data_IF_288233063782
#
_entry.id   IF_288233063782
#
_cell.length_a   1.000
_cell.length_b   1.000
_cell.length_c   1.000
_cell.angle_alpha   90.00
_cell.angle_beta   90.00
_cell.angle_gamma   90.00
#
_symmetry.space_group_name_H-M   'P 1'
#
loop_
_entity.id
_entity.type
_entity.pdbx_description
1 polymer ?
#
# COMPACT_ATOMS: atom_id res chain seq x y z
N UNK A 1 -29.32 -37.65 2.26
CA UNK A 1 -28.58 -36.68 2.45
C UNK A 1 -27.84 -36.22 1.05
N UNK A 2 -27.96 -34.99 1.03
CA UNK A 2 -28.19 -34.07 -0.20
C UNK A 2 -26.64 -33.67 -0.09
N UNK A 3 -25.58 -34.13 -0.62
CA UNK A 3 -24.22 -33.66 -0.85
C UNK A 3 -24.41 -32.60 -2.36
N UNK A 4 -24.22 -31.15 -2.11
CA UNK A 4 -24.12 -30.41 -3.63
C UNK A 4 -23.11 -29.59 -3.41
N UNK A 5 -21.97 -29.18 -4.61
CA UNK A 5 -21.35 -27.94 -4.13
C UNK A 5 -21.84 -26.67 -4.77
N UNK A 6 -21.72 -25.53 -4.43
CA UNK A 6 -22.14 -23.98 -4.16
C UNK A 6 -20.64 -23.77 -5.88
N UNK A 7 -21.68 -23.28 -7.13
CA UNK A 7 -21.17 -22.75 -7.69
C UNK A 7 -21.28 -21.10 -8.05
N UNK A 8 -20.05 -20.91 -8.35
CA UNK A 8 -20.03 -18.91 -8.33
C UNK A 8 -19.71 -18.90 -9.80
N UNK A 9 -20.42 -18.01 -10.22
CA UNK A 9 -20.39 -17.53 -11.98
C UNK A 9 -19.41 -16.60 -11.80
N UNK A 10 -18.57 -16.27 -12.77
CA UNK A 10 -17.63 -15.19 -12.69
C UNK A 10 -18.61 -13.99 -13.51
N UNK A 11 -19.37 -14.07 -13.84
CA UNK A 11 -20.50 -13.14 -14.52
C UNK A 11 -21.14 -12.05 -13.56
N UNK A 12 -21.63 -12.96 -12.03
CA UNK A 12 -21.77 -11.69 -11.33
C UNK A 12 -20.73 -11.39 -10.54
N UNK A 13 -19.38 -11.89 -10.49
CA UNK A 13 -18.17 -10.94 -9.64
C UNK A 13 -18.41 -9.53 -9.75
N UNK A 14 -18.09 -9.08 -10.90
CA UNK A 14 -17.70 -8.06 -11.08
C UNK A 14 -18.39 -6.97 -10.42
N UNK A 15 -19.93 -6.46 -10.81
CA UNK A 15 -21.37 -6.04 -10.04
C UNK A 15 -21.36 -6.06 -8.80
N UNK A 16 -20.57 -7.29 -8.14
CA UNK A 16 -20.96 -7.23 -6.77
C UNK A 16 -19.72 -6.76 -5.90
N UNK A 17 -18.48 -6.88 -6.51
CA UNK A 17 -16.87 -6.20 -6.39
C UNK A 17 -17.22 -4.60 -6.43
N UNK A 18 -17.65 -4.70 -7.40
CA UNK A 18 -18.24 -2.95 -7.62
C UNK A 18 -18.78 -2.59 -6.48
N UNK A 19 -19.92 -3.19 -6.17
CA UNK A 19 -20.70 -2.90 -5.29
C UNK A 19 -19.88 -2.91 -3.71
N UNK A 20 -19.18 -4.10 -3.20
CA UNK A 20 -18.72 -4.04 -2.24
C UNK A 20 -17.71 -3.21 -1.71
N UNK A 21 -16.40 -2.82 -3.08
CA UNK A 21 -15.67 -1.64 -2.49
C UNK A 21 -16.28 -0.22 -2.70
N UNK A 22 -17.67 -0.12 -3.11
CA UNK A 22 -17.57 1.24 -3.58
C UNK A 22 -17.98 2.66 -2.68
N UNK A 23 -17.78 1.55 -1.46
CA UNK A 23 -17.72 2.89 0.49
C UNK A 23 -16.50 3.66 -0.30
N UNK A 24 -15.70 3.22 -0.50
CA UNK A 24 -14.36 4.14 -1.10
C UNK A 24 -13.65 4.34 -2.55
N UNK A 25 -13.88 4.75 -3.59
CA UNK A 25 -13.24 4.66 -4.92
C UNK A 25 -12.03 5.15 -4.82
N UNK A 26 -11.33 5.46 -3.50
CA UNK A 26 -9.78 5.73 -3.10
C UNK A 26 -8.76 4.96 -3.46
N UNK A 27 -9.51 3.84 -3.27
CA UNK A 27 -8.39 2.48 -2.62
C UNK A 27 -7.70 2.07 -3.11
N UNK A 28 -7.75 2.31 -5.22
CA UNK A 28 -7.75 1.23 -5.74
C UNK A 28 -6.38 1.36 -6.20
N UNK A 29 -5.36 3.00 -6.03
CA UNK A 29 -4.25 2.97 -5.79
C UNK A 29 -3.42 2.62 -4.60
N UNK A 30 -3.95 2.59 -3.55
CA UNK A 30 -3.63 2.06 -2.18
C UNK A 30 -3.14 0.15 -2.70
N UNK A 31 -4.56 -0.31 -3.75
CA UNK A 31 -4.29 -1.78 -3.69
C UNK A 31 -3.64 -2.21 -4.65
N UNK A 32 -2.88 -1.19 -5.95
CA UNK A 32 -1.75 -1.39 -6.93
C UNK A 32 -0.75 -0.87 -6.62
N UNK A 33 -0.82 -0.43 -5.47
CA UNK A 33 0.77 -0.11 -5.28
C UNK A 33 1.03 -1.03 -4.04
N UNK A 34 0.13 -1.53 -3.23
CA UNK A 34 0.74 -2.78 -2.62
C UNK A 34 0.72 -3.85 -2.96
N UNK A 35 0.62 -3.85 -4.33
CA UNK A 35 1.07 -5.12 -5.12
C UNK A 35 2.44 -4.85 -6.04
N UNK A 36 2.86 -3.56 -6.10
CA UNK A 36 4.05 -3.31 -6.72
C UNK A 36 5.15 -3.42 -5.42
N UNK A 37 4.95 -3.01 -3.99
CA UNK A 37 5.50 -3.25 -3.42
C UNK A 37 5.63 -4.91 -3.05
N UNK A 38 4.76 -5.72 -2.96
CA UNK A 38 4.88 -7.05 -2.46
C UNK A 38 6.05 -7.17 -3.90
N UNK A 39 5.17 -7.55 -4.72
CA UNK A 39 6.22 -7.81 -6.24
C UNK A 39 7.89 -7.64 -6.10
N UNK A 40 8.20 -6.16 -5.60
CA UNK A 40 9.29 -5.62 -5.16
C UNK A 40 10.01 -6.36 -4.04
N UNK A 41 9.31 -6.52 -2.91
CA UNK A 41 9.99 -7.21 -1.45
C UNK A 41 9.80 -8.61 -1.96
N UNK A 42 9.23 -9.37 -2.67
CA UNK A 42 9.39 -10.63 -3.78
C UNK A 42 10.83 -10.95 -3.93
N UNK A 43 11.18 -9.27 -4.91
CA UNK A 43 12.33 -9.97 -5.74
C UNK A 43 13.61 -9.81 -4.69
N UNK A 44 13.17 -8.82 -3.67
CA UNK A 44 14.36 -8.73 -2.74
C UNK A 44 14.71 -10.04 -1.84
N UNK A 45 13.03 -10.52 -1.80
CA UNK A 45 13.47 -11.85 -0.76
C UNK A 45 14.69 -13.17 -1.71
N UNK A 46 13.50 -13.01 -3.01
CA UNK A 46 14.82 -14.15 -3.80
C UNK A 46 15.90 -13.68 -3.96
N UNK A 47 16.27 -12.52 -4.04
CA UNK A 47 18.17 -11.96 -4.42
C UNK A 47 18.44 -12.40 -3.12
N UNK A 48 17.90 -12.21 -1.57
CA UNK A 48 18.59 -12.56 -0.97
C UNK A 48 19.00 -14.17 -0.60
N UNK A 49 17.94 -14.44 -0.71
CA UNK A 49 18.29 -16.59 -0.25
C UNK A 49 18.80 -16.97 -1.62
N UNK A 50 19.16 -16.43 -2.64
CA UNK A 50 20.07 -16.42 -4.17
C UNK A 50 18.97 -17.36 -5.35
N UNK A 51 18.00 -17.24 -4.95
CA UNK A 51 17.43 -17.32 -6.06
C UNK A 51 17.04 -16.68 -7.69
N UNK A 52 17.33 -15.19 -7.12
CA UNK A 52 17.58 -14.43 -8.08
C UNK A 52 18.71 -14.08 -7.99
N UNK A 53 19.67 -14.10 -9.55
CA UNK A 53 21.09 -13.58 -9.25
C UNK A 53 21.39 -12.75 -10.63
N UNK A 54 20.05 -12.11 -10.74
CA UNK A 54 20.06 -10.86 -11.61
C UNK A 54 20.39 -9.32 -10.98
N UNK A 55 20.98 -8.14 -11.64
CA UNK A 55 20.87 -7.18 -10.48
C UNK A 55 19.31 -6.75 -10.61
N UNK A 56 19.48 -6.25 -8.76
CA UNK A 56 17.93 -5.79 -8.70
C UNK A 56 17.88 -4.15 -9.24
N UNK A 57 18.76 -3.64 -9.43
CA UNK A 57 18.47 -2.06 -9.97
C UNK A 57 17.60 -1.06 -9.18
N UNK A 58 17.01 -0.06 -9.86
CA UNK A 58 16.56 0.26 -9.20
C UNK A 58 15.01 0.15 -8.97
N UNK A 59 14.56 0.19 -7.96
CA UNK A 59 13.65 -0.28 -7.52
C UNK A 59 12.13 0.52 -7.20
N UNK A 60 12.24 1.73 -7.49
CA UNK A 60 11.06 2.77 -7.56
C UNK A 60 10.08 2.54 -8.32
N UNK A 61 8.79 2.34 -7.48
CA UNK A 61 7.52 2.52 -8.20
C UNK A 61 7.12 3.67 -8.64
N UNK A 62 6.83 3.45 -10.30
CA UNK A 62 6.40 4.85 -10.91
C UNK A 62 4.66 4.96 -11.10
N UNK A 63 4.93 6.20 -10.29
CA UNK A 63 2.50 6.26 -10.84
C UNK A 63 3.26 7.43 -11.83
N UNK A 64 2.40 7.11 -13.27
CA UNK A 64 2.74 7.93 -14.58
C UNK A 64 1.08 8.87 -14.84
N UNK A 65 0.35 9.71 -14.61
CA UNK A 65 -0.36 10.32 -15.03
C UNK A 65 -0.21 11.00 -16.83
N UNK A 66 -0.87 10.55 -17.95
CA UNK A 66 -1.22 11.27 -19.00
C UNK A 66 -2.64 11.88 -19.25
N UNK A 67 -2.56 12.77 -18.55
CA UNK A 67 -4.01 13.61 -19.06
C UNK A 67 -4.71 13.69 -20.82
N UNK A 68 -3.33 13.58 -21.44
CA UNK A 68 -4.03 13.72 -23.25
C UNK A 68 -4.55 11.95 -23.13
N UNK A 69 -3.70 11.08 -23.11
CA UNK A 69 -4.35 9.48 -23.11
C UNK A 69 -5.42 9.44 -21.88
N UNK A 70 -5.82 10.19 -21.02
CA UNK A 70 -6.71 9.77 -19.97
C UNK A 70 -6.11 8.37 -19.53
N UNK A 71 -4.56 7.98 -19.19
CA UNK A 71 -4.68 7.14 -18.57
C UNK A 71 -3.69 7.35 -17.00
N UNK A 72 -3.59 6.66 -15.83
CA UNK A 72 -2.93 6.03 -15.06
C UNK A 72 -2.25 5.37 -14.86
N UNK A 73 -0.89 4.91 -14.89
CA UNK A 73 -0.23 3.69 -15.14
C UNK A 73 0.52 3.84 -13.70
N UNK A 74 0.67 2.63 -13.10
CA UNK A 74 1.51 2.30 -12.10
C UNK A 74 3.02 1.50 -12.43
N UNK A 75 3.62 1.38 -12.57
CA UNK A 75 5.09 0.69 -13.21
C UNK A 75 5.84 0.23 -11.58
N UNK A 76 6.16 -0.99 -11.86
CA UNK A 76 6.87 -1.19 -10.61
C UNK A 76 8.08 -2.23 -11.55
N UNK A 77 9.24 -2.53 -11.03
CA UNK A 77 9.99 -3.16 -11.45
C UNK A 77 10.90 -4.67 -10.27
N UNK A 78 9.93 -5.11 -9.66
CA UNK A 78 9.76 -5.91 -8.97
C UNK A 78 10.00 -7.52 -9.78
N UNK A 79 9.29 -8.69 -9.44
CA UNK A 79 9.16 -10.07 -10.07
C UNK A 79 8.58 -9.88 -11.34
N UNK A 80 7.76 -9.09 -12.05
CA UNK A 80 6.38 -9.60 -12.91
C UNK A 80 5.86 -10.93 -13.01
N UNK A 81 5.49 -11.30 -13.89
CA UNK A 81 4.75 -12.40 -14.36
C UNK A 81 5.37 -13.18 -15.56
N UNK A 82 4.89 -14.57 -16.08
CA UNK A 82 5.06 -15.09 -17.00
C UNK A 82 3.13 -15.36 -17.15
N UNK A 83 2.82 -15.88 -18.54
CA UNK A 83 1.35 -15.85 -19.52
C UNK A 83 0.69 -16.85 -18.17
N UNK A 84 1.64 -17.74 -17.97
CA UNK A 84 0.72 -18.75 -17.07
C UNK A 84 0.34 -17.98 -15.37
N UNK A 85 1.13 -17.47 -14.86
CA UNK A 85 1.09 -16.28 -13.62
C UNK A 85 -0.13 -15.53 -14.10
N UNK A 86 -0.10 -14.71 -15.66
CA UNK A 86 -1.56 -13.97 -15.64
C UNK A 86 -2.55 -14.61 -15.65
N UNK A 87 -2.60 -15.80 -16.18
CA UNK A 87 -3.64 -16.92 -16.41
C UNK A 87 -4.26 -17.22 -14.80
N UNK A 88 -3.31 -17.35 -13.75
CA UNK A 88 -3.56 -17.60 -12.10
C UNK A 88 -4.13 -17.04 -11.49
N UNK A 89 -3.04 -15.89 -11.35
CA UNK A 89 -3.08 -14.49 -10.27
C UNK A 89 -4.13 -13.59 -10.88
N UNK A 90 -4.44 -13.19 -12.65
CA UNK A 90 -5.35 -12.14 -13.08
C UNK A 90 -6.37 -12.62 -13.42
N UNK A 91 -6.70 -13.64 -14.36
CA UNK A 91 -7.63 -14.14 -14.85
C UNK A 91 -8.41 -15.25 -13.15
N UNK A 92 -7.92 -15.85 -12.87
CA UNK A 92 -8.57 -16.58 -11.42
C UNK A 92 -8.86 -15.69 -10.61
N UNK A 93 -10.27 -15.13 -9.95
CA UNK A 93 -10.38 -14.74 -8.98
C UNK A 93 -9.87 -15.81 -7.79
N UNK A 94 -9.68 -14.82 -6.61
CA UNK A 94 -9.58 -15.17 -5.47
C UNK A 94 -8.15 -16.49 -5.09
N UNK A 95 -7.23 -16.33 -6.13
CA UNK A 95 -5.88 -16.44 -5.74
C UNK A 95 -4.91 -15.57 -5.62
N UNK A 96 -3.93 -15.63 -4.76
CA UNK A 96 -2.88 -14.28 -4.53
C UNK A 96 -1.55 -15.36 -4.20
N UNK A 97 -0.75 -14.57 -5.44
CA UNK A 97 0.46 -14.63 -5.30
C UNK A 97 1.45 -14.63 -4.18
N UNK A 98 1.05 -13.62 -3.59
CA UNK A 98 1.25 -13.09 -2.15
C UNK A 98 1.58 -14.35 -1.29
N UNK A 99 0.13 -15.36 -1.24
CA UNK A 99 0.08 -15.76 -0.38
C UNK A 99 1.25 -17.28 -0.41
N UNK A 100 0.79 -18.04 -1.75
CA UNK A 100 1.90 -19.23 -2.44
C UNK A 100 3.28 -18.56 -2.00
N UNK A 101 3.80 -17.45 -1.95
CA UNK A 101 5.14 -17.36 -1.77
C UNK A 101 5.52 -17.08 -0.79
N UNK A 102 4.50 -16.50 0.75
CA UNK A 102 4.83 -16.81 2.22
C UNK A 102 4.67 -17.91 2.18
N UNK A 103 3.87 -18.90 2.19
CA UNK A 103 4.04 -20.33 1.86
C UNK A 103 5.29 -21.19 1.43
N UNK A 104 5.73 -20.68 0.88
CA UNK A 104 7.04 -21.10 0.34
C UNK A 104 8.30 -20.57 1.23
N UNK A 105 8.11 -19.02 1.65
CA UNK A 105 9.65 -18.38 1.97
C UNK A 105 9.28 -18.09 3.77
N UNK A 106 8.57 -18.97 4.21
CA UNK A 106 7.72 -18.40 5.51
C UNK A 106 8.40 -17.67 6.57
N UNK A 107 10.09 -18.04 6.56
CA UNK A 107 11.03 -17.73 7.13
C UNK A 107 11.65 -16.65 7.30
N UNK A 108 11.85 -15.44 5.73
CA UNK A 108 12.49 -15.26 4.94
C UNK A 108 11.62 -14.17 4.14
N UNK A 109 10.49 -14.54 4.49
CA UNK A 109 9.48 -13.29 3.66
C UNK A 109 8.57 -12.91 5.10
N UNK A 110 9.50 -11.14 5.57
CA UNK A 110 8.43 -10.88 6.37
C UNK A 110 8.11 -9.49 5.11
N UNK A 111 7.18 -9.29 6.14
CA UNK A 111 5.93 -8.08 5.33
C UNK A 111 5.49 -7.85 3.95
N UNK A 112 4.68 -9.14 3.44
CA UNK A 112 3.95 -8.85 2.41
C UNK A 112 3.03 -8.35 2.55
N UNK A 113 2.38 -7.96 1.92
CA UNK A 113 0.63 -6.92 2.33
C UNK A 113 -0.14 -7.28 1.60
N UNK A 114 -0.06 -8.30 0.64
CA UNK A 114 -1.79 -9.19 -0.54
C UNK A 114 -1.81 -10.48 0.22
N UNK A 115 -2.90 -10.50 0.94
CA UNK A 115 -3.27 -11.61 1.18
C UNK A 115 -4.64 -12.05 0.42
N UNK A 116 -6.00 -11.64 -0.47
CA UNK A 116 -7.33 -12.08 -0.77
C UNK A 116 -7.11 -12.04 -2.40
N UNK A 117 -6.30 -11.88 -2.98
CA UNK A 117 -6.50 -11.82 -4.51
C UNK A 117 -7.47 -11.21 -5.14
N UNK A 118 -8.10 -10.11 -4.61
CA UNK A 118 -8.89 -9.14 -5.26
C UNK A 118 -8.42 -7.76 -5.49
N UNK A 119 -7.41 -7.28 -5.17
CA UNK A 119 -7.23 -5.65 -4.81
C UNK A 119 -6.85 -5.56 -6.20
N UNK A 120 -6.44 -6.16 -7.11
CA UNK A 120 -6.27 -5.81 -8.93
C UNK A 120 -7.38 -4.98 -9.41
N UNK A 121 -8.60 -5.86 -8.81
CA UNK A 121 -9.99 -5.50 -9.78
C UNK A 121 -10.63 -3.85 -8.96
N UNK A 122 -10.04 -3.39 -7.78
CA UNK A 122 -10.46 -2.10 -7.78
C UNK A 122 -10.25 -1.41 -9.07
N UNK A 123 -9.18 -1.58 -9.57
CA UNK A 123 -8.79 -1.00 -11.17
C UNK A 123 -10.30 -0.68 -11.75
N UNK A 124 -10.81 -1.47 -11.52
CA UNK A 124 -12.03 -1.10 -12.63
C UNK A 124 -13.23 -0.89 -11.99
N UNK A 125 -13.22 -0.10 -10.77
CA UNK A 125 -14.17 1.27 -10.00
C UNK A 125 -14.00 2.10 -10.58
N UNK A 126 -12.43 2.73 -11.18
CA UNK A 126 -12.15 4.53 -11.81
C UNK A 126 -11.92 3.84 -13.65
N UNK A 127 -12.29 2.64 -13.73
CA UNK A 127 -11.39 2.39 -15.70
C UNK A 127 -12.80 1.75 -16.27
N UNK A 128 -12.86 2.49 -17.44
CA UNK A 128 -13.45 1.48 -18.38
C UNK A 128 -12.34 1.10 -18.96
N UNK A 129 -11.13 0.28 -19.13
CA UNK A 129 -10.26 -0.77 -19.64
C UNK A 129 -8.96 -0.55 -18.83
N UNK A 130 -8.62 -1.46 -18.73
CA UNK A 130 -7.18 -2.49 -18.11
C UNK A 130 -6.13 -3.11 -18.47
N UNK A 131 -5.01 -2.39 -18.40
CA UNK A 131 -4.21 -3.20 -19.59
C UNK A 131 -2.91 -3.76 -18.04
N UNK A 132 -2.18 -4.33 -18.39
CA UNK A 132 -1.27 -5.07 -17.75
C UNK A 132 -0.47 -5.48 -18.52
N UNK A 133 0.68 -4.75 -18.98
CA UNK A 133 2.30 -5.40 -19.84
C UNK A 133 2.90 -6.27 -19.02
N UNK A 134 3.60 -6.94 -18.51
CA UNK A 134 4.69 -7.60 -17.36
C UNK A 134 5.70 -8.61 -17.93
N UNK A 135 6.72 -9.01 -17.63
CA UNK A 135 7.89 -9.38 -17.83
C UNK A 135 8.15 -10.33 -16.72
N UNK A 136 8.07 -11.83 -16.62
CA UNK A 136 8.65 -12.17 -15.38
C UNK A 136 10.73 -12.03 -15.65
N UNK A 137 10.68 -12.41 -14.12
CA UNK A 137 12.34 -12.08 -13.72
C UNK A 137 12.66 -13.64 -14.34
N UNK A 138 12.32 -14.76 -14.40
CA UNK A 138 12.12 -15.72 -14.73
C UNK A 138 13.24 -15.69 -16.21
N UNK A 139 14.50 -16.64 -16.11
CA UNK A 139 15.65 -16.42 -17.58
C UNK A 139 14.60 -17.36 -18.90
N UNK A 140 14.98 -16.64 -20.17
CA UNK A 140 14.03 -16.99 -21.27
C UNK A 140 12.59 -16.37 -21.32
N UNK A 141 11.82 -16.00 -20.26
CA UNK A 141 10.08 -15.19 -20.24
C UNK A 141 10.21 -14.11 -20.95
N UNK A 142 9.13 -14.69 -21.69
CA UNK A 142 8.55 -13.33 -22.55
C UNK A 142 7.58 -12.35 -21.73
N UNK A 143 7.45 -10.84 -22.53
CA UNK A 143 7.03 -10.59 -22.21
C UNK A 143 5.30 -10.58 -22.35
N UNK A 144 4.11 -10.05 -21.98
CA UNK A 144 3.26 -10.44 -22.39
C UNK A 144 2.43 -9.09 -21.85
N UNK A 145 1.41 -9.45 -22.54
CA UNK A 145 0.10 -7.73 -22.71
C UNK A 145 -1.37 -8.79 -22.20
N UNK A 146 -1.70 -7.86 -21.53
CA UNK A 146 -3.09 -8.59 -20.71
C UNK A 146 -4.07 -7.47 -21.04
N UNK A 147 -5.56 -7.28 -21.57
CA UNK A 147 -6.28 -6.50 -21.52
C UNK A 147 -7.83 -6.95 -20.84
N UNK A 148 -8.63 -6.00 -20.20
CA UNK A 148 -10.06 -6.03 -20.25
C UNK A 148 -10.56 -5.00 -19.72
N UNK A 149 -11.63 -4.70 -20.19
CA UNK A 149 -13.20 -3.52 -20.46
C UNK A 149 -13.72 -3.53 -19.25
N UNK A 150 -13.33 -4.46 -17.82
CA UNK A 150 -14.62 -4.77 -17.17
C UNK A 150 -15.13 -6.01 -16.90
N UNK A 151 -15.37 -6.30 -18.37
CA UNK A 151 -16.54 -7.56 -18.66
C UNK A 151 -15.20 -8.63 -18.28
N UNK A 152 -16.53 -9.91 -18.24
CA UNK A 152 -15.41 -11.22 -18.04
C UNK A 152 -14.51 -11.49 -19.12
N UNK A 153 -14.74 -11.01 -20.47
CA UNK A 153 -13.87 -11.17 -21.49
C UNK A 153 -12.49 -10.29 -21.05
N UNK A 154 -11.44 -11.17 -21.64
CA UNK A 154 -9.68 -10.40 -21.68
C UNK A 154 -9.12 -10.95 -22.64
N UNK A 155 -7.83 -10.61 -23.27
CA UNK A 155 -7.06 -10.78 -24.06
C UNK A 155 -6.03 -11.34 -23.67
N UNK A 156 -5.21 -11.97 -24.20
CA UNK A 156 -3.58 -11.87 -23.76
C UNK A 156 -3.00 -12.18 -24.79
N UNK A 157 -1.65 -11.41 -25.30
CA UNK A 157 -0.62 -11.30 -26.21
C UNK A 157 0.22 -11.21 -25.81
N UNK A 158 1.62 -11.90 -26.88
CA UNK A 158 2.91 -11.11 -26.73
C UNK A 158 2.74 -9.72 -26.35
N UNK A 159 3.40 -9.42 -25.02
CA UNK A 159 4.16 -7.87 -24.93
C UNK A 159 5.13 -7.50 -25.57
N UNK A 160 5.47 -6.09 -25.46
CA UNK A 160 6.92 -5.42 -25.62
C UNK A 160 8.04 -5.18 -24.88
N UNK A 161 7.21 -5.48 -23.25
CA UNK A 161 8.41 -5.18 -22.45
C UNK A 161 9.98 -5.61 -22.55
N UNK A 162 10.80 -4.66 -22.53
CA UNK A 162 12.49 -5.23 -22.26
C UNK A 162 12.40 -5.98 -21.24
N UNK A 163 12.38 -5.32 -20.16
CA UNK A 163 13.00 -5.81 -18.85
C UNK A 163 11.89 -6.21 -17.96
N UNK A 164 12.12 -7.14 -16.68
CA UNK A 164 11.08 -7.55 -15.94
C UNK A 164 10.24 -6.22 -15.18
N UNK A 165 9.31 -7.03 -14.36
CA UNK A 165 8.13 -5.91 -13.61
C UNK A 165 7.13 -5.97 -14.31
N UNK A 166 6.19 -4.87 -14.10
CA UNK A 166 5.03 -5.03 -14.77
C UNK A 166 4.47 -3.41 -14.74
N UNK A 167 3.78 -2.94 -15.87
CA UNK A 167 2.73 -1.86 -15.95
C UNK A 167 1.19 -2.16 -15.93
N UNK A 168 0.39 -1.74 -15.22
CA UNK A 168 -0.71 -1.65 -14.89
C UNK A 168 -1.14 -0.47 -15.22
N UNK A 169 -1.98 -0.23 -16.35
CA UNK A 169 -2.41 0.90 -16.87
C UNK A 169 -4.46 1.13 -17.13
N UNK A 170 -4.72 2.03 -16.44
CA UNK A 170 -5.87 2.05 -15.95
C UNK A 170 -6.39 3.40 -16.83
N UNK A 171 -7.64 2.83 -17.83
CA UNK A 171 -8.22 4.48 -18.84
C UNK A 171 -9.08 4.73 -18.03
N UNK A 172 -9.16 5.77 -17.64
CA UNK A 172 -9.81 6.49 -16.75
C UNK A 172 -11.11 6.67 -17.15
N UNK A 173 -11.94 6.20 -16.74
CA UNK A 173 -13.89 6.03 -16.58
C UNK A 173 -13.91 8.24 -16.99
N UNK A 174 -14.92 8.03 -17.70
CA UNK A 174 -16.24 9.60 -17.53
C UNK A 174 -16.39 10.00 -16.59
N UNK A 175 -16.93 9.16 -15.19
CA UNK A 175 -17.18 9.51 -13.90
C UNK A 175 -16.14 9.90 -13.37
N UNK A 176 -15.28 9.43 -13.29
CA UNK A 176 -14.02 9.31 -12.66
C UNK A 176 -12.80 10.51 -13.03
N UNK A 177 -13.11 11.67 -13.63
CA UNK A 177 -12.33 12.23 -14.01
C UNK A 177 -11.32 12.83 -13.07
N UNK A 178 -11.85 13.24 -11.66
CA UNK A 178 -10.97 13.56 -10.61
C UNK A 178 -9.70 12.81 -10.37
N UNK A 179 -9.38 11.73 -10.88
CA UNK A 179 -8.29 10.56 -10.53
C UNK A 179 -7.41 11.04 -12.21
N UNK A 180 -7.70 11.77 -12.92
CA UNK A 180 -6.73 12.83 -13.89
C UNK A 180 -6.17 14.45 -13.51
N UNK A 181 -6.27 14.31 -12.47
CA UNK A 181 -6.08 15.60 -11.97
C UNK A 181 -4.70 15.49 -10.79
N UNK A 182 -3.38 15.93 -10.96
CA UNK A 182 -2.06 15.51 -10.66
C UNK A 182 -2.11 15.85 -8.57
N UNK A 183 -3.71 16.85 -8.48
CA UNK A 183 -3.09 17.52 -6.88
C UNK A 183 -4.06 15.89 -6.30
N UNK A 184 -4.96 15.22 -6.88
CA UNK A 184 -5.71 14.28 -6.22
C UNK A 184 -5.17 12.82 -6.03
N UNK A 185 -4.31 12.87 -7.32
CA UNK A 185 -3.21 11.14 -7.80
C UNK A 185 -2.01 11.86 -5.98
N UNK A 186 -1.42 13.09 -5.85
CA UNK A 186 -0.63 13.11 -5.10
C UNK A 186 -1.10 13.18 -3.43
N UNK A 187 -2.74 13.42 -3.14
CA UNK A 187 -3.10 13.60 -2.25
C UNK A 187 -3.65 11.99 -2.02
N UNK A 188 -4.00 11.03 -2.27
CA UNK A 188 -4.09 9.90 -2.40
C UNK A 188 -2.38 8.70 -2.35
N UNK A 189 -1.73 9.55 -2.49
CA UNK A 189 -0.40 8.93 -2.88
C UNK A 189 0.36 9.40 -1.40
N UNK A 190 0.02 10.51 -0.57
CA UNK A 190 0.04 11.04 0.55
C UNK A 190 -0.49 10.46 1.68
N UNK A 191 -1.80 9.74 1.25
CA UNK A 191 -2.76 9.80 2.24
C UNK A 191 -2.13 8.09 2.67
N UNK A 192 -2.31 7.25 1.21
CA UNK A 192 -2.04 5.52 1.53
C UNK A 192 -0.99 4.71 1.30
N UNK A 193 0.59 5.70 0.94
CA UNK A 193 1.54 5.31 0.49
C UNK A 193 2.53 5.88 1.50
N UNK A 194 2.41 7.21 1.95
CA UNK A 194 3.40 7.87 2.67
C UNK A 194 4.77 6.90 3.46
N UNK A 195 4.55 5.97 3.86
CA UNK A 195 5.46 5.18 5.06
C UNK A 195 5.77 3.87 4.37
N UNK A 196 5.46 3.24 3.38
CA UNK A 196 5.54 2.49 2.50
C UNK A 196 7.30 1.72 2.47
N UNK A 197 7.76 0.85 2.48
CA UNK A 197 8.92 0.55 2.34
C UNK A 197 9.73 0.72 0.82
N UNK A 198 9.29 0.50 0.34
CA UNK A 198 9.45 1.06 -1.41
C UNK A 198 9.41 2.16 -1.61
N UNK A 199 10.22 3.16 -2.78
CA UNK A 199 10.32 4.50 -2.75
C UNK A 199 9.24 4.66 -4.39
N UNK A 200 8.04 5.65 -4.16
CA UNK A 200 7.19 5.95 -5.04
C UNK A 200 7.57 7.21 -5.84
N UNK A 201 7.43 7.04 -7.04
CA UNK A 201 7.97 8.19 -7.88
C UNK A 201 6.74 8.53 -8.42
N UNK A 202 6.29 10.37 -8.47
CA UNK A 202 5.20 10.81 -9.35
C UNK A 202 5.92 12.16 -9.11
N UNK A 203 5.55 12.19 -10.62
CA UNK A 203 6.01 13.61 -11.29
C UNK A 203 7.77 13.79 -11.21
N UNK A 204 8.35 14.69 -11.51
CA UNK A 204 9.78 14.80 -11.41
C UNK A 204 9.68 15.84 -10.41
N UNK A 205 11.37 16.13 -10.03
CA UNK A 205 11.38 17.11 -9.20
C UNK A 205 11.67 18.78 -9.90
N UNK A 206 11.47 19.16 -9.03
CA UNK A 206 11.51 20.97 -9.68
C UNK A 206 12.14 21.61 -8.90
N UNK A 207 12.88 22.66 -10.17
CA UNK A 207 14.05 24.06 -9.04
C UNK A 207 13.85 25.01 -9.90
N UNK A 208 13.93 26.09 -8.33
CA UNK A 208 13.86 27.58 -9.09
C UNK A 208 15.16 27.74 -10.04
N UNK A 209 15.11 28.36 -11.19
CA UNK A 209 16.29 28.62 -12.10
C UNK A 209 15.94 29.69 -12.72
N UNK A 210 16.26 30.98 -12.58
CA UNK A 210 16.41 31.90 -13.58
C UNK A 210 15.18 32.42 -13.25
N UNK A 211 14.16 32.79 -12.32
CA UNK A 211 13.18 33.17 -12.34
C UNK A 211 12.00 32.40 -12.30
N UNK A 212 11.94 31.07 -13.02
CA UNK A 212 11.19 30.24 -13.02
C UNK A 212 11.18 28.78 -12.64
N UNK A 213 10.41 27.81 -12.02
CA UNK A 213 10.02 26.48 -11.81
C UNK A 213 10.40 25.83 -13.48
N UNK A 214 11.89 24.69 -13.06
CA UNK A 214 11.93 24.15 -14.04
C UNK A 214 11.98 22.54 -13.85
N UNK A 215 11.64 21.59 -13.98
CA UNK A 215 11.65 19.91 -13.78
C UNK A 215 13.36 19.59 -14.10
N UNK A 216 13.31 18.97 -12.96
CA UNK A 216 14.65 18.35 -13.25
C UNK A 216 14.69 16.66 -14.33
N UNK A 217 15.67 16.25 -14.47
CA UNK A 217 15.31 14.58 -14.84
C UNK A 217 14.80 14.01 -13.91
N UNK A 218 15.28 14.32 -12.41
CA UNK A 218 14.98 13.24 -11.26
C UNK A 218 13.65 12.94 -10.84
N UNK A 219 13.61 12.16 -10.59
CA UNK A 219 12.13 11.40 -10.38
C UNK A 219 11.59 12.03 -8.56
N UNK A 220 10.39 12.88 -8.35
CA UNK A 220 9.84 12.91 -7.37
C UNK A 220 9.57 12.00 -6.42
N UNK A 221 10.44 11.49 -5.27
CA UNK A 221 9.89 10.65 -4.60
C UNK A 221 8.84 11.04 -3.86
N UNK A 222 7.96 10.57 -3.25
CA UNK A 222 6.69 11.46 -2.33
C UNK A 222 6.49 10.28 -0.99
N UNK A 223 7.40 9.86 -0.93
CA UNK A 223 6.86 8.61 0.35
C UNK A 223 8.58 8.62 1.26
N UNK A 224 8.25 8.29 2.43
CA UNK A 224 9.34 8.05 3.72
C UNK A 224 9.63 6.18 3.79
N UNK A 225 10.48 5.86 3.27
CA UNK A 225 10.81 4.20 3.18
C UNK A 225 10.92 3.70 4.78
N UNK A 226 11.76 4.71 5.51
CA UNK A 226 12.39 4.39 6.71
C UNK A 226 11.66 5.02 7.79
N UNK A 227 10.54 5.17 7.82
CA UNK A 227 9.94 6.18 8.45
C UNK A 227 10.60 5.94 10.43
N UNK A 228 10.22 6.77 11.47
CA UNK A 228 10.65 6.96 12.64
C UNK A 228 10.29 5.64 13.28
N UNK A 229 9.57 5.00 13.53
CA UNK A 229 8.51 4.02 14.56
C UNK A 229 9.08 2.23 13.65
N UNK A 230 9.91 2.43 12.27
CA UNK A 230 10.53 1.10 11.70
C UNK A 230 11.58 1.34 12.18
N UNK A 231 12.59 2.02 12.42
CA UNK A 231 13.73 2.31 13.13
C UNK A 231 14.32 1.81 14.52
N UNK A 232 15.40 1.17 15.06
CA UNK A 232 15.96 0.99 16.27
C UNK A 232 15.56 1.91 17.09
N UNK A 233 15.36 2.20 18.24
CA UNK A 233 15.24 3.19 19.18
C UNK A 233 16.67 3.53 19.55
N UNK A 234 17.70 3.18 19.33
CA UNK A 234 19.36 3.51 19.72
C UNK A 234 19.43 3.60 18.39
N UNK A 235 19.17 3.89 17.34
CA UNK A 235 19.75 4.68 15.71
C UNK A 235 18.86 6.15 15.92
N UNK A 236 17.69 6.25 17.02
CA UNK A 236 17.14 7.76 16.65
C UNK A 236 17.71 8.70 17.91
N UNK A 237 17.90 10.16 17.27
CA UNK A 237 17.84 11.05 18.29
C UNK A 237 16.44 11.69 18.56
N UNK A 238 16.25 12.50 19.31
CA UNK A 238 15.02 12.99 19.57
C UNK A 238 14.80 14.17 18.61
N UNK A 239 15.81 14.67 17.73
CA UNK A 239 15.37 15.79 16.70
C UNK A 239 14.38 14.47 15.56
N UNK A 240 14.79 13.40 15.30
CA UNK A 240 14.30 12.24 14.58
C UNK A 240 13.08 12.11 14.70
N UNK A 241 12.57 11.88 16.11
CA UNK A 241 11.18 11.78 16.73
C UNK A 241 10.62 12.71 16.32
N UNK A 242 11.22 14.44 16.83
CA UNK A 242 10.33 15.61 16.42
C UNK A 242 9.98 15.68 15.12
N UNK A 243 11.37 15.71 14.40
CA UNK A 243 10.74 15.51 12.46
C UNK A 243 9.78 14.79 12.35
N UNK A 244 9.65 13.06 12.59
CA UNK A 244 8.85 12.40 12.22
C UNK A 244 7.64 13.26 12.81
N UNK A 245 7.02 13.69 13.87
CA UNK A 245 5.86 13.86 14.55
C UNK A 245 5.15 15.70 13.80
N UNK A 246 6.37 16.37 13.02
CA UNK A 246 5.65 16.94 12.04
C UNK A 246 5.47 16.66 10.85
N UNK A 247 6.22 15.57 10.20
CA UNK A 247 5.96 14.97 9.08
C UNK A 247 4.49 14.59 9.48
N UNK A 248 4.00 13.73 10.61
CA UNK A 248 2.45 13.45 10.86
C UNK A 248 2.08 14.46 10.54
N UNK A 249 2.28 15.60 11.34
CA UNK A 249 1.36 16.32 12.07
C UNK A 249 2.37 18.14 11.51
N UNK A 250 2.52 18.51 9.76
CA UNK A 250 3.02 19.65 10.11
C UNK A 250 2.56 21.16 10.57
N UNK A 251 1.42 21.35 10.89
CA UNK A 251 0.95 22.61 12.10
C UNK A 251 1.17 22.20 13.30
N UNK A 252 1.42 20.99 13.94
CA UNK A 252 1.47 20.66 15.33
C UNK A 252 2.55 21.39 15.87
N UNK A 253 2.54 22.10 17.46
CA UNK A 253 3.63 22.43 18.13
C UNK A 253 4.18 20.71 18.49
N UNK A 254 5.89 21.27 18.97
CA UNK A 254 6.42 20.14 19.36
C UNK A 254 6.01 19.40 20.51
N UNK A 255 5.44 17.98 20.37
CA UNK A 255 5.00 17.08 21.41
C UNK A 255 5.95 17.23 23.05
N UNK A 256 5.58 17.25 24.07
CA UNK A 256 5.87 17.17 25.62
C UNK A 256 7.21 16.40 25.38
N UNK A 257 6.32 15.01 24.87
CA UNK A 257 7.48 13.82 25.04
C UNK A 257 6.83 12.68 23.97
N UNK A 258 7.29 11.57 23.77
CA UNK A 258 7.22 10.64 23.11
C UNK A 258 7.48 9.12 23.99
N UNK A 259 6.59 8.19 23.27
CA UNK A 259 6.57 6.73 23.79
C UNK A 259 7.40 5.93 22.81
N UNK A 260 8.33 5.32 22.43
CA UNK A 260 8.45 4.62 21.47
C UNK A 260 8.21 2.83 21.72
N UNK A 261 7.05 2.44 21.23
CA UNK A 261 6.66 0.79 20.83
C UNK A 261 7.75 0.22 20.53
N UNK A 262 7.95 -0.69 20.48
CA UNK A 262 8.79 -1.78 19.79
C UNK A 262 8.76 -3.01 20.74
N UNK A 263 7.59 -3.98 20.39
CA UNK A 263 6.94 -5.25 20.65
C UNK A 263 7.20 -6.63 19.81
N UNK A 264 7.79 -7.81 20.19
CA UNK A 264 8.45 -8.63 18.96
C UNK A 264 7.49 -9.56 19.51
N UNK A 265 6.97 -9.82 21.09
CA UNK A 265 6.50 -11.41 21.75
C UNK A 265 5.43 -10.56 22.62
N UNK A 266 4.35 -11.37 22.73
CA UNK A 266 3.63 -12.17 22.31
C UNK A 266 2.67 -11.96 20.89
N UNK A 267 3.06 -10.79 20.37
CA UNK A 267 2.43 -10.24 19.35
C UNK A 267 3.55 -9.19 18.43
N UNK A 268 3.20 -8.66 17.29
CA UNK A 268 4.33 -7.42 16.79
C UNK A 268 3.40 -6.44 16.45
N UNK A 269 4.71 -5.09 17.29
CA UNK A 269 3.75 -4.04 17.77
C UNK A 269 5.00 -3.39 17.70
N UNK A 270 5.33 -2.07 16.66
CA UNK A 270 6.42 -1.29 16.64
C UNK A 270 4.55 0.24 16.05
N UNK A 271 5.71 1.50 16.70
CA UNK A 271 5.33 2.54 16.72
C UNK A 271 5.52 3.60 17.82
N UNK A 272 5.03 5.06 17.44
CA UNK A 272 5.49 6.12 18.47
C UNK A 272 4.32 6.57 19.37
N UNK A 273 4.16 6.65 20.28
CA UNK A 273 2.99 7.59 20.77
C UNK A 273 3.28 8.91 21.17
N UNK A 274 2.97 9.85 20.33
CA UNK A 274 3.40 11.44 21.36
C UNK A 274 2.17 12.09 22.27
N UNK A 275 2.68 12.76 22.94
CA UNK A 275 2.02 13.26 24.13
C UNK A 275 1.73 14.80 23.66
N UNK A 276 0.46 15.50 22.53
CA UNK A 276 0.72 17.12 22.61
C UNK A 276 0.75 17.63 23.82
N UNK A 277 0.97 19.35 23.13
CA UNK A 277 0.60 20.13 24.43
C UNK A 277 -0.98 20.52 24.25
N UNK A 278 -1.49 20.33 25.04
CA UNK A 278 -3.41 20.96 25.39
C UNK A 278 -3.04 22.04 25.48
N UNK A 279 -3.34 23.03 24.40
CA UNK A 279 -4.08 24.55 24.99
C UNK A 279 -5.44 24.73 25.12
N UNK A 280 -5.77 25.42 26.40
CA UNK A 280 -7.21 25.98 26.57
C UNK A 280 -8.08 26.41 26.00
N UNK A 281 -7.68 26.80 25.09
CA UNK A 281 -8.73 27.30 24.11
C UNK A 281 -8.92 26.95 22.66
N UNK A 282 -8.42 25.98 22.27
CA UNK A 282 -8.33 24.59 21.00
C UNK A 282 -9.61 24.07 21.91
N UNK A 283 -10.62 23.39 20.46
CA UNK A 283 -11.43 22.21 20.40
C UNK A 283 -10.38 21.02 20.32
N UNK A 284 -10.53 20.03 21.33
CA UNK A 284 -9.51 19.05 21.93
C UNK A 284 -10.19 18.13 20.71
N UNK A 285 -9.07 17.97 19.64
CA UNK A 285 -8.94 16.69 18.54
C UNK A 285 -8.60 15.90 18.89
N UNK A 286 -9.58 14.42 19.28
CA UNK A 286 -9.30 13.14 19.75
C UNK A 286 -9.03 12.69 18.40
N UNK A 287 -8.50 11.31 18.36
CA UNK A 287 -8.47 10.53 17.42
C UNK A 287 -7.19 10.86 16.18
N UNK A 288 -5.99 10.92 16.63
CA UNK A 288 -4.91 11.48 15.63
C UNK A 288 -4.03 10.57 15.33
N UNK A 289 -4.15 9.42 16.38
CA UNK A 289 -3.10 7.94 15.95
C UNK A 289 -3.51 7.46 14.96
N UNK A 290 -2.42 7.23 13.61
CA UNK A 290 -3.08 6.44 12.81
C UNK A 290 -2.37 5.03 12.82
N UNK A 291 -3.24 4.32 12.64
CA UNK A 291 -3.18 2.61 12.38
C UNK A 291 -2.67 1.91 11.00
N UNK A 292 -1.62 1.08 11.29
CA UNK A 292 -0.99 0.39 10.10
C UNK A 292 -0.66 -0.74 10.46
N UNK A 293 -0.57 -1.21 9.13
CA UNK A 293 -0.28 -2.83 9.07
C UNK A 293 1.03 -2.85 7.88
N UNK A 294 2.02 -3.47 8.01
CA UNK A 294 3.01 -3.30 7.49
C UNK A 294 3.65 -2.18 6.80
N UNK A 295 3.33 -1.08 7.17
CA UNK A 295 3.41 0.50 7.23
C UNK A 295 2.12 1.00 6.40
N UNK A 296 1.66 -0.23 6.03
CA UNK A 296 0.12 0.16 5.15
C UNK A 296 -0.84 0.66 5.99
N UNK A 297 -1.39 2.08 5.24
CA UNK A 297 -2.47 2.71 5.98
C UNK A 297 -3.86 2.33 6.73
N UNK A 298 -4.18 1.77 7.57
CA UNK A 298 -5.19 1.43 7.45
C UNK A 298 -6.51 2.19 7.78
N UNK A 299 -6.67 2.85 8.91
CA UNK A 299 -7.51 4.30 9.62
C UNK A 299 -6.77 4.98 10.70
N UNK A 300 -6.97 5.99 10.86
CA UNK A 300 -6.98 7.24 11.92
C UNK A 300 -7.97 7.47 12.86
N UNK A 301 -9.06 6.50 12.98
CA UNK A 301 -10.12 6.00 13.58
C UNK A 301 -9.85 4.82 14.63
N UNK A 302 -9.13 5.30 15.77
CA UNK A 302 -8.88 4.00 16.62
C UNK A 302 -9.83 3.83 17.83
N UNK A 303 -10.83 4.48 17.87
CA UNK A 303 -11.74 3.98 18.63
C UNK A 303 -11.94 2.40 18.70
N UNK A 304 -11.77 1.93 20.48
CA UNK A 304 -11.96 0.21 20.43
C UNK A 304 -10.62 -0.16 20.34
N UNK A 305 -9.38 0.50 19.46
CA UNK A 305 -8.57 -0.51 19.44
C UNK A 305 -7.22 0.13 20.51
N UNK A 306 -7.59 1.85 21.02
CA UNK A 306 -6.79 2.61 21.88
C UNK A 306 -7.78 2.73 23.35
N UNK A 307 -7.47 2.72 24.19
CA UNK A 307 -8.87 3.59 25.26
C UNK A 307 -8.94 5.15 24.76
N UNK A 308 -10.12 4.93 25.55
CA UNK A 308 -10.77 6.44 25.13
C UNK A 308 -9.56 7.57 25.81
N UNK A 309 -9.44 7.32 26.84
CA UNK A 309 -8.28 8.25 27.71
C UNK A 309 -6.81 8.47 26.96
N UNK A 310 -6.64 7.63 26.32
CA UNK A 310 -5.45 7.74 25.14
C UNK A 310 -5.63 8.02 24.01
N UNK A 311 -7.19 8.53 23.56
CA UNK A 311 -7.44 9.53 22.17
C UNK A 311 -7.28 10.56 22.07
N UNK A 312 -6.34 11.21 22.84
CA UNK A 312 -5.56 12.80 22.64
C UNK A 312 -4.23 12.45 22.31
N UNK A 313 -3.91 11.50 22.21
CA UNK A 313 -2.42 11.19 22.13
C UNK A 313 -2.89 10.94 20.58
N UNK A 314 -0.93 11.61 19.68
CA UNK A 314 -0.61 11.52 18.60
C UNK A 314 -0.12 10.64 18.18
N UNK A 315 0.31 9.99 16.88
CA UNK A 315 1.15 8.78 16.30
C UNK A 315 1.07 8.21 15.56
N UNK A 316 1.79 7.32 15.60
CA UNK A 316 1.55 6.29 15.00
C UNK A 316 1.13 4.61 15.61
N UNK A 317 0.48 3.62 15.70
CA UNK A 317 0.65 2.38 15.40
C UNK A 317 0.63 1.07 14.26
N UNK A 318 1.48 0.39 14.33
CA UNK A 318 1.90 -0.17 12.95
C UNK A 318 1.89 -1.83 13.86
N UNK A 319 1.12 -2.76 13.20
CA UNK A 319 1.07 -4.59 13.63
C UNK A 319 0.82 -5.04 12.41
N UNK A 320 1.17 -6.22 12.25
CA UNK A 320 1.10 -6.95 11.30
C UNK A 320 0.12 -8.06 11.72
N UNK A 321 -0.07 -8.05 12.95
CA UNK A 321 -1.09 -8.84 13.69
C UNK A 321 -2.79 -8.48 13.57
N UNK A 322 -3.15 -6.58 13.00
CA UNK A 322 -4.02 -6.10 12.64
C UNK A 322 -4.20 -6.78 11.17
N UNK A 323 -5.86 -7.24 10.97
CA UNK A 323 -6.16 -7.20 9.61
C UNK A 323 -6.47 -5.85 8.79
N UNK A 324 -5.87 -5.86 7.17
CA UNK A 324 -6.11 -4.29 6.35
C UNK A 324 -7.17 -3.93 6.18
N UNK A 325 -8.11 -4.99 5.73
CA UNK A 325 -9.11 -5.29 5.47
C UNK A 325 -10.59 -5.70 5.79
N UNK A 326 -10.33 -5.18 7.16
CA UNK A 326 -12.16 -5.35 8.32
C UNK A 326 -12.55 -4.30 8.59
N UNK A 327 -13.76 -4.43 8.79
CA UNK A 327 -15.06 -3.10 9.28
C UNK A 327 -14.26 -2.76 10.88
N UNK A 328 -14.62 -1.43 11.23
CA UNK A 328 -14.52 -0.62 12.68
C UNK A 328 -14.90 -1.85 13.58
N UNK A 329 -16.18 -2.38 13.53
CA UNK A 329 -16.76 -3.74 13.96
C UNK A 329 -15.55 -4.57 14.51
N UNK A 330 -15.60 -4.99 13.56
CA UNK A 330 -14.48 -5.94 13.57
C UNK A 330 -13.34 -5.91 14.48
N UNK A 331 -12.75 -5.02 14.11
CA UNK A 331 -11.38 -4.80 14.94
C UNK A 331 -11.92 -4.46 16.19
N UNK A 332 -12.53 -3.81 16.70
CA UNK A 332 -12.85 -3.70 17.88
C UNK A 332 -13.07 -5.51 19.13
N UNK A 333 -13.96 -6.37 18.26
CA UNK A 333 -14.01 -8.02 18.51
C UNK A 333 -12.44 -8.51 18.74
N UNK A 334 -12.08 -7.73 18.19
CA UNK A 334 -10.63 -9.13 17.64
C UNK A 334 -9.87 -9.42 18.77
N UNK A 335 -9.29 -10.05 19.13
CA UNK A 335 -8.45 -10.56 20.17
C UNK A 335 -7.23 -9.65 20.38
N UNK A 336 -6.51 -9.71 19.24
CA UNK A 336 -4.93 -9.61 19.39
C UNK A 336 -5.35 -7.88 19.51
N UNK A 337 -5.96 -6.81 18.84
CA UNK A 337 -6.45 -5.43 18.98
C UNK A 337 -6.64 -5.47 20.32
N UNK A 338 -7.43 -6.10 21.10
CA UNK A 338 -7.60 -6.33 23.13
C UNK A 338 -6.24 -6.70 23.48
N UNK A 339 -4.97 -7.34 22.96
CA UNK A 339 -3.67 -7.51 23.66
C UNK A 339 -3.11 -6.42 23.70
N UNK A 340 -3.11 -5.34 22.01
CA UNK A 340 -2.51 -4.59 21.89
C UNK A 340 -2.43 -3.63 22.80
N UNK A 341 -4.22 -2.82 22.55
CA UNK A 341 -5.00 -2.08 23.22
C UNK A 341 -4.09 -2.24 25.33
N UNK A 342 -4.54 -3.37 26.11
CA UNK A 342 -3.90 -3.56 26.53
C UNK A 342 -2.69 -3.44 27.13
N UNK A 343 -1.50 -3.82 26.16
CA UNK A 343 -0.28 -3.53 26.05
C UNK A 343 0.32 -1.65 26.13
N UNK A 344 -0.58 -1.43 25.03
CA UNK A 344 -0.42 0.60 24.96
C UNK A 344 -1.01 0.82 26.52
N UNK A 345 -1.77 0.45 26.92
CA UNK A 345 -2.57 0.95 28.62
C UNK A 345 -1.91 0.66 29.63
N UNK A 346 -0.82 -0.49 29.80
CA UNK A 346 0.35 -0.55 30.24
C UNK A 346 1.50 0.19 30.45
N UNK A 347 1.81 0.86 29.29
CA UNK A 347 3.25 1.26 28.89
C UNK A 347 3.30 2.80 28.85
N UNK A 348 1.50 3.21 28.67
CA UNK A 348 1.72 4.65 29.39
C UNK A 348 1.32 4.82 30.09
#
# INVERSE_FOLDING_TARGET
MQKGTIGVSTENIFPIIKKFLYSDHEIFLRELISNAVDATQKLKTLAAVGDYTGETGDLTIRVQLDTKNKTLTVSDFGIGMTDEEVEKYINQIAFSSAEEFLEQYKKQANAIIGHFGLGFYSAFMVSDKVEVITKSYKEGSKAVHWTCDGSPEYTLEDGERVTRGTDVILHIDSESKEFLEEDKILELLKKYCKFLPVEIAFGKEKEWKDGKEVETGKDRIINNTKPAWTRKPSELKDEDYKSFYHELYPVAEEPLFWIHLNVDYPFNLTGILYFPRIKSNIEIQKNKIQLYCNQVFVTDSVEGIVPDFLTLLHGVIDSPDIPLNVSRSYLQSDSNVKKISAHITKKV
#
